data_IF_076305222782
#
_entry.id   IF_076305222782
#
_cell.length_a   1.000
_cell.length_b   1.000
_cell.length_c   1.000
_cell.angle_alpha   90.00
_cell.angle_beta   90.00
_cell.angle_gamma   90.00
#
_symmetry.space_group_name_H-M   'P 1'
#
loop_
_entity.id
_entity.type
_entity.pdbx_description
1 polymer ?
#
# COMPACT_ATOMS: atom_id res chain seq x y z
N UNK A 1 -13.82 -1.57 -45.26
CA UNK A 1 -13.60 -0.56 -44.73
C UNK A 1 -14.45 0.33 -43.53
N UNK A 2 -15.44 0.44 -43.99
CA UNK A 2 -16.70 0.70 -43.12
C UNK A 2 -17.14 0.47 -41.91
N UNK A 3 -16.95 -1.05 -41.62
CA UNK A 3 -16.90 -2.50 -40.65
C UNK A 3 -15.84 -2.10 -39.66
N UNK A 4 -14.58 -1.81 -40.07
CA UNK A 4 -13.31 -1.71 -39.22
C UNK A 4 -13.65 0.18 -38.16
N UNK A 5 -14.64 0.71 -38.80
CA UNK A 5 -14.68 1.60 -38.01
C UNK A 5 -15.73 1.67 -37.10
N UNK A 6 -16.54 0.55 -37.40
CA UNK A 6 -18.14 0.56 -36.40
C UNK A 6 -16.96 -0.52 -34.99
N UNK A 7 -15.56 -1.11 -35.76
CA UNK A 7 -15.28 -1.89 -34.56
C UNK A 7 -14.72 -0.54 -33.44
N UNK A 8 -13.96 0.28 -34.28
CA UNK A 8 -13.30 0.96 -33.32
C UNK A 8 -14.53 2.19 -32.12
N UNK A 9 -15.27 2.12 -33.26
CA UNK A 9 -16.42 3.23 -32.18
C UNK A 9 -16.58 2.54 -31.08
N UNK A 10 -16.72 0.87 -30.85
CA UNK A 10 -17.20 0.10 -29.61
C UNK A 10 -16.30 0.17 -29.00
N UNK A 11 -14.97 0.37 -28.99
CA UNK A 11 -13.87 0.73 -28.18
C UNK A 11 -13.72 1.78 -27.38
N UNK A 12 -14.14 2.59 -27.52
CA UNK A 12 -14.25 3.79 -26.88
C UNK A 12 -15.24 4.23 -25.47
N UNK A 13 -15.69 3.31 -25.33
CA UNK A 13 -16.58 3.40 -24.14
C UNK A 13 -16.70 2.99 -22.66
N UNK A 14 -15.78 2.35 -22.29
CA UNK A 14 -14.93 2.30 -20.55
C UNK A 14 -13.65 3.19 -20.60
N UNK A 15 -14.09 4.22 -20.51
CA UNK A 15 -12.78 5.46 -19.44
C UNK A 15 -13.54 5.52 -18.20
N UNK A 16 -13.76 4.47 -17.23
CA UNK A 16 -14.03 4.58 -15.77
C UNK A 16 -12.69 5.23 -15.44
N UNK A 17 -12.42 6.09 -14.62
CA UNK A 17 -11.28 7.33 -14.56
C UNK A 17 -10.73 7.17 -12.62
N UNK A 18 -11.37 6.26 -12.23
CA UNK A 18 -11.09 6.51 -10.61
C UNK A 18 -9.85 5.37 -10.18
N UNK A 19 -8.90 5.94 -10.36
CA UNK A 19 -7.87 5.04 -9.02
C UNK A 19 -7.56 5.39 -7.82
N UNK A 20 -7.24 4.57 -7.24
CA UNK A 20 -6.75 4.56 -6.08
C UNK A 20 -5.34 5.13 -6.10
N UNK A 21 -4.80 6.00 -4.79
CA UNK A 21 -3.38 6.24 -5.30
C UNK A 21 -2.29 5.05 -5.04
N UNK A 22 -1.43 4.94 -5.89
CA UNK A 22 -0.15 4.02 -6.53
C UNK A 22 0.70 4.16 -4.83
N UNK A 23 1.03 3.02 -4.27
CA UNK A 23 2.09 3.22 -3.30
C UNK A 23 3.42 2.29 -4.20
N UNK A 24 4.52 2.39 -4.18
CA UNK A 24 5.79 2.51 -5.06
C UNK A 24 6.26 1.37 -3.62
N UNK A 25 6.28 2.02 -2.29
CA UNK A 25 6.78 2.05 -1.02
C UNK A 25 6.19 0.45 -0.54
N UNK A 26 5.00 -0.49 -1.17
CA UNK A 26 3.78 -0.96 -0.34
C UNK A 26 4.70 -2.09 0.34
N UNK A 27 5.63 -2.21 -0.39
CA UNK A 27 6.46 -3.60 0.24
C UNK A 27 7.08 -2.68 1.44
N UNK A 28 7.43 -1.40 1.97
CA UNK A 28 7.53 -1.65 3.08
C UNK A 28 6.46 -1.16 4.28
N UNK A 29 5.13 -1.37 3.74
CA UNK A 29 3.95 -1.01 4.13
C UNK A 29 2.70 -1.85 3.83
N UNK A 30 3.48 -3.45 3.73
CA UNK A 30 2.22 -4.01 3.15
C UNK A 30 0.37 -4.01 4.03
N UNK A 31 0.54 -3.39 5.05
CA UNK A 31 -0.51 -3.05 5.79
C UNK A 31 -1.46 -2.02 5.33
N UNK A 32 -0.71 -1.30 4.46
CA UNK A 32 -2.17 -0.02 3.97
C UNK A 32 -2.94 -0.88 2.50
N UNK A 33 -1.88 -1.74 2.43
CA UNK A 33 -2.97 -2.97 1.07
C UNK A 33 -4.02 -4.01 1.50
N UNK A 34 -3.71 -4.58 2.75
CA UNK A 34 -3.99 -5.74 2.99
C UNK A 34 -4.16 -5.09 4.78
N UNK A 35 -5.33 -5.38 5.42
CA UNK A 35 -5.92 -5.20 7.00
C UNK A 35 -5.66 -6.28 7.72
N UNK A 36 -5.29 -7.78 7.39
CA UNK A 36 -5.01 -8.50 7.65
C UNK A 36 -3.62 -8.54 8.21
N UNK A 37 -2.47 -7.64 7.83
CA UNK A 37 -1.59 -7.59 7.98
C UNK A 37 -1.16 -6.70 9.76
N UNK A 38 -2.38 -6.14 10.24
CA UNK A 38 -2.31 -5.76 11.56
C UNK A 38 -1.93 -6.25 12.86
N UNK A 39 -0.83 -5.93 13.28
CA UNK A 39 -0.57 -6.59 14.66
C UNK A 39 0.08 -7.39 14.27
N UNK A 40 0.91 -8.34 13.15
CA UNK A 40 1.49 -9.12 12.56
C UNK A 40 3.13 -8.90 13.80
N UNK A 41 3.98 -7.35 13.55
CA UNK A 41 4.93 -6.94 14.31
C UNK A 41 4.91 -7.69 16.31
N UNK A 42 6.26 -7.54 16.68
CA UNK A 42 5.94 -7.92 18.05
C UNK A 42 5.92 -6.57 18.76
N UNK A 43 5.74 -5.18 17.95
CA UNK A 43 5.67 -3.96 18.28
C UNK A 43 4.68 -3.28 17.46
N UNK A 44 4.47 -1.95 18.12
CA UNK A 44 3.42 -0.83 17.17
C UNK A 44 4.30 -0.14 16.29
N UNK A 45 4.20 -0.44 14.95
CA UNK A 45 4.85 0.06 13.48
C UNK A 45 3.80 1.27 13.95
N UNK A 46 4.28 2.37 13.30
CA UNK A 46 4.14 3.68 12.94
C UNK A 46 4.89 4.12 11.67
N UNK A 47 3.85 4.09 10.49
CA UNK A 47 4.48 4.49 9.19
C UNK A 47 3.82 5.99 8.82
N UNK A 48 4.42 7.42 8.01
CA UNK A 48 4.16 8.16 7.82
C UNK A 48 4.59 8.23 6.21
N UNK A 49 4.21 8.26 4.99
CA UNK A 49 4.74 8.96 3.84
C UNK A 49 4.24 9.92 3.24
N UNK A 50 4.89 10.30 2.28
CA UNK A 50 4.84 11.72 1.85
C UNK A 50 5.52 10.80 0.12
N UNK A 51 3.99 11.48 -1.12
CA UNK A 51 4.13 10.92 -2.12
C UNK A 51 3.95 11.89 -3.33
N UNK A 52 5.34 12.23 -4.13
CA UNK A 52 4.96 13.44 -5.04
C UNK A 52 4.71 13.03 -6.34
N UNK A 53 3.61 12.40 -7.34
CA UNK A 53 3.94 11.91 -8.49
C UNK A 53 4.00 13.31 -9.82
N UNK A 54 4.51 12.43 -10.87
CA UNK A 54 4.39 13.60 -12.15
C UNK A 54 5.19 15.28 -11.74
N UNK A 55 6.25 15.00 -11.13
CA UNK A 55 6.60 16.13 -10.64
C UNK A 55 7.50 17.23 -11.71
N UNK A 56 6.97 18.56 -11.46
CA UNK A 56 6.71 19.40 -12.51
C UNK A 56 5.53 19.64 -13.82
N UNK A 57 4.34 18.27 -13.11
CA UNK A 57 3.06 18.72 -13.89
C UNK A 57 1.89 19.46 -12.80
N UNK A 58 1.08 20.76 -13.65
CA UNK A 58 0.55 21.27 -12.65
C UNK A 58 -0.80 20.16 -12.45
N UNK A 59 -1.23 20.18 -10.83
CA UNK A 59 -2.05 19.77 -10.51
C UNK A 59 -2.15 18.13 -10.65
N UNK A 60 -0.58 17.64 -10.43
CA UNK A 60 -0.08 16.41 -10.34
C UNK A 60 -0.51 15.37 -8.98
N UNK A 61 -0.97 14.34 -8.82
CA UNK A 61 -1.42 13.64 -7.81
C UNK A 61 -0.07 13.76 -6.53
N UNK A 62 -1.03 14.07 -5.52
CA UNK A 62 0.28 13.79 -4.01
C UNK A 62 -0.82 13.35 -3.20
N UNK A 63 -0.20 12.24 -2.43
CA UNK A 63 -0.21 11.31 -1.40
C UNK A 63 0.35 11.65 -0.54
N UNK A 64 -0.45 11.37 0.72
CA UNK A 64 -0.09 11.68 2.30
C UNK A 64 -0.84 10.61 2.59
N UNK A 65 0.11 9.69 3.54
CA UNK A 65 -0.78 8.75 4.33
C UNK A 65 0.49 8.24 6.03
N UNK A 66 -0.75 8.26 6.81
CA UNK A 66 -0.47 8.07 7.70
C UNK A 66 -0.88 6.40 8.40
N UNK A 67 -0.38 5.53 9.13
CA UNK A 67 -0.67 4.03 9.40
C UNK A 67 -0.19 3.97 10.57
N UNK A 68 -1.00 3.24 11.74
CA UNK A 68 -0.14 2.64 12.96
C UNK A 68 -0.73 1.49 13.10
N UNK A 69 -0.25 0.50 13.73
CA UNK A 69 -1.00 -0.68 13.95
C UNK A 69 0.32 -1.69 15.08
N UNK A 70 -1.00 -2.72 15.71
CA UNK A 70 0.15 -3.46 17.09
C UNK A 70 -0.65 -4.69 17.42
N UNK A 71 0.10 -5.61 17.72
CA UNK A 71 -0.48 -6.53 18.19
C UNK A 71 -1.50 -6.23 19.64
N UNK A 72 -2.25 -7.03 20.00
CA UNK A 72 -2.66 -7.14 21.24
C UNK A 72 -3.00 -8.51 21.29
N UNK A 73 -2.39 -8.74 22.69
CA UNK A 73 -2.16 -10.42 23.71
C UNK A 73 -1.22 -10.98 22.83
N UNK A 74 -0.60 -10.66 22.19
CA UNK A 74 0.88 -11.41 21.51
C UNK A 74 1.95 -12.02 22.14
N UNK A 75 2.06 -12.78 22.41
CA UNK A 75 3.14 -13.34 23.19
C UNK A 75 4.39 -13.84 22.45
N UNK A 76 5.46 -13.60 22.68
CA UNK A 76 6.95 -14.13 21.85
C UNK A 76 7.77 -14.76 22.76
N UNK A 77 7.59 -16.43 22.72
CA UNK A 77 8.50 -17.43 23.48
C UNK A 77 9.85 -17.14 23.52
N UNK A 78 10.49 -16.22 22.23
CA UNK A 78 11.77 -15.91 21.35
C UNK A 78 12.84 -15.58 23.05
N UNK A 79 12.32 -14.38 23.78
CA UNK A 79 12.95 -14.32 25.10
C UNK A 79 13.17 -14.99 25.97
N UNK A 80 13.29 -15.65 26.29
CA UNK A 80 14.27 -16.87 27.41
C UNK A 80 15.42 -16.60 27.81
N UNK A 81 15.74 -16.21 29.16
CA UNK A 81 16.90 -15.69 29.50
C UNK A 81 17.94 -16.41 29.21
N UNK A 82 17.66 -17.32 28.71
CA UNK A 82 18.93 -18.29 28.09
C UNK A 82 19.53 -18.42 26.98
N UNK A 83 18.85 -17.73 25.60
CA UNK A 83 19.85 -16.97 24.38
C UNK A 83 21.14 -15.78 25.03
N UNK A 84 21.90 -17.07 24.91
CA UNK A 84 23.05 -15.84 25.28
C UNK A 84 23.40 -15.03 23.81
N UNK A 85 23.28 -13.92 23.85
CA UNK A 85 24.02 -12.85 22.55
C UNK A 85 25.75 -13.65 22.60
N UNK A 86 25.17 -13.95 21.12
CA UNK A 86 26.41 -14.39 20.51
C UNK A 86 27.21 -12.93 20.08
N UNK A 87 28.31 -12.22 21.16
CA UNK A 87 28.78 -11.40 20.80
C UNK A 87 29.48 -11.51 19.33
N UNK A 88 29.06 -10.04 18.10
CA UNK A 88 29.12 -10.40 17.35
C UNK A 88 28.52 -10.96 16.02
N UNK A 89 27.02 -11.66 16.47
CA UNK A 89 26.67 -12.22 15.24
C UNK A 89 25.40 -11.15 15.34
N UNK A 90 24.91 -11.40 13.85
CA UNK A 90 23.31 -10.85 13.61
C UNK A 90 22.26 -11.75 14.06
N UNK A 91 21.71 -11.06 15.35
CA UNK A 91 20.54 -11.80 16.19
C UNK A 91 19.53 -11.99 15.09
N UNK A 92 19.05 -11.10 14.03
CA UNK A 92 17.93 -11.28 13.09
C UNK A 92 18.65 -11.70 11.81
N UNK A 93 19.32 -12.12 11.83
CA UNK A 93 20.18 -12.67 10.71
C UNK A 93 19.27 -14.37 9.82
N UNK A 94 20.29 -15.33 9.35
CA UNK A 94 20.17 -16.59 8.99
C UNK A 94 18.93 -17.57 10.36
N UNK A 95 20.12 -17.72 11.05
CA UNK A 95 19.81 -18.38 12.62
C UNK A 95 18.09 -18.00 13.11
N UNK A 96 17.76 -16.97 12.82
CA UNK A 96 16.84 -16.54 13.31
C UNK A 96 15.58 -16.62 12.60
N UNK A 97 15.45 -16.83 11.45
CA UNK A 97 14.74 -17.43 10.38
C UNK A 97 14.87 -19.02 10.47
N UNK A 98 16.11 -19.53 10.68
CA UNK A 98 15.87 -20.87 10.59
C UNK A 98 14.71 -21.35 12.32
N UNK A 99 15.55 -20.62 13.22
CA UNK A 99 14.46 -21.37 14.18
C UNK A 99 13.07 -20.30 14.15
N UNK A 100 12.42 -19.75 13.60
CA UNK A 100 11.18 -19.25 13.38
C UNK A 100 10.08 -19.71 13.72
N UNK A 101 9.64 -19.14 15.33
CA UNK A 101 7.85 -20.41 15.39
C UNK A 101 7.05 -19.41 14.65
N UNK A 102 5.63 -19.83 14.60
CA UNK A 102 4.73 -19.13 14.67
C UNK A 102 4.20 -18.67 16.28
N UNK A 103 3.87 -17.49 15.87
CA UNK A 103 3.28 -17.25 17.12
C UNK A 103 2.01 -17.65 17.64
N UNK A 104 1.83 -17.60 19.04
CA UNK A 104 0.19 -17.78 19.39
C UNK A 104 -0.69 -17.05 19.00
N UNK A 105 -1.80 -17.66 18.63
CA UNK A 105 -3.32 -16.60 18.55
C UNK A 105 -3.13 -15.28 19.46
N UNK A 106 -3.33 -14.01 18.03
CA UNK A 106 -3.40 -13.00 18.97
C UNK A 106 -4.35 -11.85 17.82
N UNK A 107 -4.66 -10.85 18.25
CA UNK A 107 -5.26 -9.73 18.44
C UNK A 107 -4.45 -9.08 17.14
N UNK A 108 -4.64 -8.06 16.31
CA UNK A 108 -3.91 -6.70 16.20
C UNK A 108 -5.15 -5.89 15.62
N UNK A 109 -5.07 -4.43 16.20
CA UNK A 109 -5.17 -3.34 16.08
C UNK A 109 -4.61 -2.45 15.22
N UNK A 110 -5.42 -1.34 14.16
CA UNK A 110 -4.39 -0.60 13.86
C UNK A 110 -5.17 0.56 12.98
N UNK A 111 -4.66 1.75 12.82
CA UNK A 111 -5.48 2.86 12.32
C UNK A 111 -4.63 3.14 11.03
N UNK A 112 -5.45 3.72 9.67
CA UNK A 112 -5.03 4.75 8.69
C UNK A 112 -5.74 5.78 8.35
N UNK A 113 -4.82 6.74 8.06
CA UNK A 113 -5.66 7.51 7.25
C UNK A 113 -4.53 8.27 5.96
N UNK A 114 -5.42 8.11 4.94
CA UNK A 114 -5.12 8.61 3.54
C UNK A 114 -5.52 9.88 2.83
N UNK A 115 -4.52 10.84 2.41
CA UNK A 115 -5.12 11.86 2.06
C UNK A 115 -4.57 11.92 0.49
N UNK A 116 -5.07 11.93 -0.70
CA UNK A 116 -5.00 12.07 -1.72
C UNK A 116 -5.62 13.16 -2.59
N UNK A 117 -4.44 13.81 -3.05
CA UNK A 117 -4.79 15.11 -3.94
C UNK A 117 -4.75 15.21 -4.82
N UNK A 118 -5.26 15.00 -6.30
CA UNK A 118 -5.31 15.27 -8.07
C UNK A 118 -5.88 15.94 -8.84
N UNK A 119 -5.55 16.89 -8.83
CA UNK A 119 -5.89 18.08 -9.38
C UNK A 119 -6.49 18.84 -8.47
N UNK A 120 -8.29 18.68 -9.04
CA UNK A 120 -9.03 19.97 -8.11
C UNK A 120 -9.93 18.65 -6.99
N UNK A 121 -9.59 17.42 -6.91
CA UNK A 121 -10.20 16.56 -6.18
C UNK A 121 -8.89 16.07 -5.13
N UNK A 122 -9.66 16.20 -3.79
CA UNK A 122 -8.89 15.68 -2.62
C UNK A 122 -9.70 15.14 -1.96
N UNK A 123 -9.15 13.79 -1.84
CA UNK A 123 -9.94 12.99 -1.30
C UNK A 123 -9.04 12.24 0.21
N UNK A 124 -9.78 12.22 1.46
CA UNK A 124 -9.22 11.86 2.58
C UNK A 124 -10.50 10.33 3.04
N UNK A 125 -9.73 9.79 3.40
CA UNK A 125 -9.56 8.23 3.34
C UNK A 125 -8.96 7.60 5.15
N UNK A 126 -10.43 7.92 6.09
CA UNK A 126 -9.97 7.09 7.27
C UNK A 126 -10.48 6.01 7.71
N UNK A 127 -9.96 5.00 8.12
CA UNK A 127 -10.65 3.53 8.63
C UNK A 127 -9.74 3.16 9.95
N UNK A 128 -10.50 2.18 10.25
CA UNK A 128 -9.89 1.42 11.84
C UNK A 128 -9.86 0.16 11.46
N UNK A 129 -8.80 -0.65 11.63
CA UNK A 129 -8.36 -2.64 11.48
C UNK A 129 -8.65 -3.16 12.80
N UNK A 130 -9.41 -4.20 12.02
CA UNK A 130 -8.97 -5.60 12.98
C UNK A 130 -8.16 -6.77 12.55
N UNK A 131 -7.40 -7.42 12.99
CA UNK A 131 -7.09 -8.29 12.24
C UNK A 131 -6.68 -9.76 13.59
N UNK A 132 -7.00 -11.20 13.14
CA UNK A 132 -7.23 -12.18 13.96
C UNK A 132 -5.89 -13.15 13.42
N UNK A 133 -5.02 -13.08 14.03
CA UNK A 133 -3.24 -14.18 13.86
C UNK A 133 -4.11 -15.61 14.61
N UNK A 134 -3.34 -16.38 13.94
CA UNK A 134 -3.62 -18.28 14.36
C UNK A 134 -2.48 -18.88 13.85
N UNK A 135 -1.79 -19.40 14.00
CA UNK A 135 -0.91 -20.33 14.02
C UNK A 135 -1.55 -21.55 13.24
N UNK A 136 -1.61 -22.22 12.13
CA UNK A 136 -1.84 -23.04 11.21
C UNK A 136 -0.27 -24.14 11.52
N UNK A 137 0.50 -23.77 11.84
CA UNK A 137 1.79 -25.05 12.10
C UNK A 137 2.46 -24.46 12.94
N UNK A 138 3.47 -25.09 13.05
CA UNK A 138 4.89 -24.46 14.05
C UNK A 138 5.58 -23.60 13.35
N UNK A 139 5.55 -23.19 12.08
CA UNK A 139 6.30 -22.35 10.96
C UNK A 139 5.37 -21.28 10.15
N UNK A 140 4.11 -21.46 10.42
CA UNK A 140 3.04 -20.98 9.54
C UNK A 140 1.66 -20.44 9.98
N UNK A 141 1.57 -19.11 9.83
CA UNK A 141 0.51 -18.49 10.59
C UNK A 141 -0.73 -18.34 9.21
N UNK A 142 -1.93 -17.93 9.50
CA UNK A 142 -3.06 -17.36 8.66
C UNK A 142 -3.49 -16.18 9.69
N UNK A 143 -3.54 -14.83 9.19
CA UNK A 143 -4.35 -13.70 10.09
C UNK A 143 -5.73 -13.63 8.67
N UNK A 144 -6.57 -12.99 9.22
CA UNK A 144 -7.73 -12.58 8.85
C UNK A 144 -8.33 -11.17 9.14
N UNK A 145 -8.26 -10.54 8.42
CA UNK A 145 -8.50 -9.05 9.13
C UNK A 145 -9.80 -8.07 8.19
N UNK A 146 -10.35 -6.98 8.77
CA UNK A 146 -10.74 -6.36 8.21
C UNK A 146 -11.06 -4.89 8.74
N UNK A 147 -11.44 -3.89 8.21
CA UNK A 147 -10.88 -2.37 8.17
C UNK A 147 -12.25 -1.64 7.91
N UNK A 148 -12.88 -0.99 8.76
CA UNK A 148 -14.37 0.12 9.06
C UNK A 148 -13.83 1.78 8.82
N UNK A 149 -14.38 2.16 7.90
CA UNK A 149 -14.48 3.45 8.02
C UNK A 149 -14.75 4.54 7.16
N UNK A 150 -14.12 5.65 6.52
CA UNK A 150 -15.22 6.34 5.59
C UNK A 150 -14.32 7.22 4.73
N UNK A 151 -14.62 7.42 4.03
CA UNK A 151 -13.78 8.54 2.53
C UNK A 151 -14.71 9.61 2.23
N UNK A 152 -14.65 10.95 2.54
CA UNK A 152 -14.79 12.11 2.53
C UNK A 152 -13.92 12.78 0.68
N UNK A 153 -14.77 12.85 -0.11
CA UNK A 153 -14.23 13.14 -1.56
C UNK A 153 -14.84 14.89 -1.15
N UNK A 154 -13.58 15.48 -2.28
CA UNK A 154 -14.17 17.03 -2.11
C UNK A 154 -13.54 17.50 -3.60
N UNK A 155 -14.30 17.93 -4.22
CA UNK A 155 -14.00 18.51 -5.18
C UNK A 155 -14.01 19.84 -5.54
N UNK A 156 -13.25 20.95 -5.64
CA UNK A 156 -13.14 22.46 -5.40
C UNK A 156 -13.50 22.72 -6.73
N UNK A 157 -14.87 23.22 -6.52
CA UNK A 157 -15.12 23.38 -8.40
C UNK A 157 -14.81 24.91 -8.38
N UNK A 158 -14.46 25.81 -7.69
CA UNK A 158 -14.12 27.74 -8.24
C UNK A 158 -13.23 27.44 -8.71
N UNK A 159 -12.31 26.61 -8.88
CA UNK A 159 -10.71 26.43 -9.39
C UNK A 159 -11.21 25.50 -10.71
N UNK A 160 -12.51 25.71 -11.24
CA UNK A 160 -12.44 24.67 -12.74
C UNK A 160 -12.77 25.91 -13.26
N UNK A 161 -12.02 25.26 -14.44
CA UNK A 161 -12.49 26.66 -15.34
C UNK A 161 -12.67 25.91 -16.62
N UNK A 162 -14.32 26.12 -16.92
CA UNK A 162 -15.12 25.72 -17.68
C UNK A 162 -14.72 26.00 -19.34
N UNK A 163 -14.57 25.33 -20.22
CA UNK A 163 -14.49 25.69 -21.72
C UNK A 163 -16.37 26.44 -22.15
N UNK A 164 -17.65 25.82 -21.65
CA UNK A 164 -18.84 26.03 -21.71
C UNK A 164 -19.59 26.56 -19.97
N UNK A 165 -19.84 27.76 -19.92
CA UNK A 165 -20.27 28.31 -18.47
C UNK A 165 -21.44 27.38 -17.68
N UNK A 166 -22.04 26.14 -18.88
CA UNK A 166 -23.19 25.38 -18.81
C UNK A 166 -22.98 24.19 -18.77
N UNK A 167 -21.72 23.71 -18.30
CA UNK A 167 -21.74 22.37 -18.36
C UNK A 167 -22.47 21.40 -17.48
N UNK A 168 -23.22 20.58 -17.84
CA UNK A 168 -24.12 19.52 -16.83
C UNK A 168 -23.84 18.70 -15.82
N UNK A 169 -22.57 18.54 -16.31
CA UNK A 169 -21.80 17.72 -15.66
C UNK A 169 -21.28 18.28 -14.46
N UNK A 170 -20.86 19.33 -14.26
CA UNK A 170 -20.98 20.42 -12.94
C UNK A 170 -21.90 21.09 -12.47
N UNK A 171 -23.08 21.38 -12.82
CA UNK A 171 -24.41 22.18 -12.42
C UNK A 171 -24.03 23.67 -12.59
N UNK A 172 -24.92 24.14 -12.47
CA UNK A 172 -24.87 25.58 -11.58
C UNK A 172 -24.27 26.17 -10.33
N UNK A 173 -24.28 24.49 -9.86
CA UNK A 173 -23.62 25.39 -8.06
C UNK A 173 -22.52 25.30 -8.52
N UNK A 174 -21.78 26.36 -7.87
CA UNK A 174 -20.45 27.48 -7.66
C UNK A 174 -19.51 27.10 -6.29
N UNK A 175 -20.72 26.32 -6.03
CA UNK A 175 -19.61 25.64 -4.42
C UNK A 175 -19.10 24.50 -4.62
N UNK A 176 -18.11 23.98 -3.63
CA UNK A 176 -17.08 23.16 -3.50
C UNK A 176 -18.47 21.53 -3.12
N UNK A 177 -18.02 20.95 -3.58
CA UNK A 177 -18.58 19.24 -3.82
C UNK A 177 -18.21 18.67 -2.62
N UNK A 178 -18.73 18.07 -1.37
CA UNK A 178 -18.20 17.18 -0.41
C UNK A 178 -18.69 16.23 -0.65
N UNK A 179 -18.57 14.69 -0.81
CA UNK A 179 -19.12 13.59 -0.57
C UNK A 179 -18.55 12.58 0.47
N UNK A 180 -19.28 11.87 1.53
CA UNK A 180 -19.03 11.30 1.91
C UNK A 180 -19.82 9.53 1.73
N UNK A 181 -18.03 8.71 1.96
CA UNK A 181 -19.07 7.49 1.37
C UNK A 181 -18.22 6.31 2.92
N UNK A 182 -18.89 5.48 2.77
CA UNK A 182 -18.12 4.52 3.98
C UNK A 182 -17.35 3.59 3.71
N UNK A 183 -15.91 3.23 3.87
CA UNK A 183 -14.61 2.55 3.57
C UNK A 183 -14.99 1.14 4.41
N UNK A 184 -15.22 -0.14 3.47
CA UNK A 184 -15.18 -1.42 3.72
C UNK A 184 -13.83 -2.27 3.03
N UNK A 185 -12.89 -2.46 4.11
CA UNK A 185 -12.08 -3.58 3.53
C UNK A 185 -11.83 -4.43 4.31
N UNK A 186 -11.29 -5.95 3.50
CA UNK A 186 -11.25 -7.25 4.39
C UNK A 186 -10.07 -8.03 3.41
N UNK A 187 -9.16 -8.91 4.30
CA UNK A 187 -7.94 -9.33 3.78
C UNK A 187 -7.83 -10.84 4.51
N UNK A 188 -6.59 -11.39 3.77
CA UNK A 188 -6.31 -12.52 4.56
C UNK A 188 -4.66 -12.56 4.18
N UNK A 189 -4.25 -12.96 5.44
CA UNK A 189 -2.41 -13.05 4.94
C UNK A 189 -1.98 -14.34 5.58
N UNK A 190 -1.12 -15.13 4.87
CA UNK A 190 -0.70 -16.19 5.53
C UNK A 190 0.72 -15.81 4.88
N UNK A 191 1.24 -16.35 6.11
CA UNK A 191 2.69 -16.18 6.46
C UNK A 191 4.02 -17.30 7.01
N UNK A 192 5.06 -17.01 6.97
CA UNK A 192 6.03 -17.86 7.30
C UNK A 192 6.92 -17.18 7.51
N UNK A 193 8.18 -17.62 8.04
CA UNK A 193 9.80 -17.25 7.93
C UNK A 193 10.71 -16.88 6.71
N UNK A 194 9.80 -17.93 5.53
CA UNK A 194 10.15 -17.93 4.32
C UNK A 194 9.50 -17.41 2.77
N UNK A 195 8.22 -17.00 3.47
CA UNK A 195 7.29 -16.66 2.81
C UNK A 195 6.19 -16.11 2.95
N UNK A 196 5.22 -15.16 1.88
CA UNK A 196 4.14 -14.65 2.03
C UNK A 196 3.31 -14.87 0.93
N UNK A 197 1.46 -14.90 1.68
CA UNK A 197 0.92 -14.76 0.81
C UNK A 197 -0.42 -14.24 0.66
N UNK A 198 -0.62 -13.17 0.03
CA UNK A 198 -1.96 -11.77 0.77
C UNK A 198 -2.99 -11.99 -0.42
N UNK A 199 -4.23 -11.78 -0.04
CA UNK A 199 -5.85 -11.76 -0.80
C UNK A 199 -5.93 -10.40 0.28
N UNK A 200 -6.19 -9.56 -0.23
CA UNK A 200 -7.32 -8.33 -0.05
C UNK A 200 -8.39 -7.80 -0.91
N UNK A 201 -8.95 -6.88 -0.43
CA UNK A 201 -10.40 -6.20 -1.14
C UNK A 201 -10.56 -4.75 -0.30
N UNK A 202 -10.12 -3.91 -0.60
CA UNK A 202 -10.48 -2.20 -0.58
C UNK A 202 -11.90 -1.95 -1.30
N UNK A 203 -12.41 -0.50 -0.38
CA UNK A 203 -13.70 0.07 -0.79
C UNK A 203 -14.79 -1.34 -1.53
N UNK A 204 -15.21 -2.88 -0.62
CA UNK A 204 -16.15 -3.77 -1.05
C UNK A 204 -16.99 -3.20 -1.23
N UNK A 205 -17.57 -2.19 -0.84
CA UNK A 205 -19.22 -1.42 -0.94
C UNK A 205 -19.02 -0.83 -1.90
N UNK A 206 -19.82 -0.86 -3.35
CA UNK A 206 -20.11 -0.08 -4.53
C UNK A 206 -20.85 0.87 -4.33
N UNK A 207 -20.21 2.17 -4.82
CA UNK A 207 -21.02 3.05 -3.81
C UNK A 207 -21.15 4.10 -4.92
N UNK A 208 -22.56 4.06 -5.93
CA UNK A 208 -22.85 5.36 -6.60
C UNK A 208 -22.79 7.03 -6.06
N UNK A 209 -21.25 7.53 -7.07
CA UNK A 209 -21.38 9.16 -6.52
C UNK A 209 -22.08 9.68 -7.72
N UNK A 210 -22.85 10.16 -7.48
CA UNK A 210 -23.58 11.55 -8.40
C UNK A 210 -23.26 12.59 -7.96
N UNK A 211 -22.61 13.29 -9.05
CA UNK A 211 -22.24 14.90 -9.34
C UNK A 211 -23.07 15.78 -9.48
N UNK A 212 -23.57 15.52 -10.05
CA UNK A 212 -25.37 16.41 -10.20
C UNK A 212 -26.61 15.51 -10.03
N UNK A 213 -27.46 16.02 -9.94
CA UNK A 213 -28.87 15.12 -9.66
C UNK A 213 -29.35 14.69 -11.13
N UNK A 214 -28.82 15.17 -11.99
CA UNK A 214 -29.02 14.29 -13.48
C UNK A 214 -27.93 12.71 -13.59
N UNK A 215 -29.47 11.93 -13.99
CA UNK A 215 -28.90 10.74 -14.62
C UNK A 215 -27.63 9.92 -14.53
N UNK A 216 -27.71 10.75 -16.07
CA UNK A 216 -26.38 10.95 -16.67
C UNK A 216 -25.05 10.47 -16.34
N UNK A 217 -24.65 11.11 -15.33
CA UNK A 217 -23.23 11.26 -14.94
C UNK A 217 -23.12 10.91 -13.51
N UNK A 218 -23.53 9.51 -13.57
CA UNK A 218 -23.05 8.40 -12.37
C UNK A 218 -22.23 7.96 -12.32
N UNK A 219 -20.91 8.04 -11.19
CA UNK A 219 -19.63 7.36 -11.10
C UNK A 219 -19.94 6.27 -10.04
N UNK A 220 -19.48 5.25 -10.15
CA UNK A 220 -19.39 3.83 -9.40
C UNK A 220 -18.59 3.46 -8.38
N UNK A 221 -17.66 3.99 -7.45
CA UNK A 221 -16.72 3.35 -6.56
C UNK A 221 -17.26 1.56 -6.69
N UNK A 222 -15.52 1.40 -7.35
CA UNK A 222 -15.39 -0.35 -7.71
C UNK A 222 -14.65 -0.90 -6.69
N UNK A 223 -14.39 -1.96 -6.29
CA UNK A 223 -13.39 -2.71 -5.48
C UNK A 223 -12.22 -2.98 -6.14
N UNK A 224 -11.08 -2.54 -4.70
CA UNK A 224 -10.06 -2.83 -5.60
C UNK A 224 -9.73 -4.46 -4.75
N UNK A 225 -8.80 -5.17 -6.09
CA UNK A 225 -8.58 -6.17 -5.25
C UNK A 225 -7.23 -6.74 -5.51
N UNK A 226 -6.67 -6.85 -4.52
CA UNK A 226 -4.67 -6.86 -4.40
C UNK A 226 -4.52 -8.68 -4.14
N UNK A 227 -3.84 -8.96 -4.71
CA UNK A 227 -3.24 -10.59 -4.29
C UNK A 227 -1.51 -10.35 -3.81
N UNK A 228 -0.67 -11.05 -3.29
CA UNK A 228 0.24 -10.66 -2.91
C UNK A 228 0.95 -11.85 -2.97
N UNK A 229 2.26 -12.06 -3.10
CA UNK A 229 3.51 -13.40 -3.13
C UNK A 229 4.60 -12.76 -2.61
N UNK A 230 5.11 -12.98 -1.68
CA UNK A 230 6.77 -13.29 -1.73
C UNK A 230 7.59 -14.15 -1.37
N UNK A 231 8.82 -14.45 -1.23
CA UNK A 231 9.73 -15.20 -0.68
C UNK A 231 11.28 -14.66 -0.54
N UNK A 232 11.58 -15.29 1.02
CA UNK A 232 12.56 -14.87 1.15
C UNK A 232 13.69 -15.55 0.81
N UNK A 233 15.16 -15.30 0.37
CA UNK A 233 16.34 -15.90 0.12
C UNK A 233 16.99 -15.77 0.52
N UNK A 234 17.67 -16.39 1.37
CA UNK A 234 18.72 -16.36 2.33
C UNK A 234 20.20 -16.58 1.81
N UNK A 235 20.96 -15.70 1.52
CA UNK A 235 22.21 -15.28 0.30
C UNK A 235 22.99 -15.65 1.17
N UNK A 236 23.35 -15.25 2.48
CA UNK A 236 24.32 -15.58 3.56
C UNK A 236 23.65 -15.17 4.60
N UNK A 237 24.69 -15.60 5.77
CA UNK A 237 24.47 -14.81 6.91
C UNK A 237 24.15 -13.66 7.64
N UNK A 238 24.08 -12.42 6.50
CA UNK A 238 23.84 -11.35 6.99
C UNK A 238 22.71 -10.82 5.82
N UNK A 239 22.74 -11.41 4.84
CA UNK A 239 21.95 -11.24 3.26
C UNK A 239 20.82 -11.72 3.08
N UNK A 240 19.96 -10.92 3.08
CA UNK A 240 18.69 -11.52 2.32
C UNK A 240 18.17 -10.98 0.86
N UNK A 241 17.34 -11.46 0.07
CA UNK A 241 16.57 -10.66 -0.85
C UNK A 241 15.26 -11.62 -0.71
N UNK A 242 14.09 -10.36 -1.00
CA UNK A 242 12.53 -10.95 -1.09
C UNK A 242 12.66 -10.40 -2.49
N UNK A 243 12.11 -11.42 -3.79
CA UNK A 243 11.46 -11.12 -4.36
C UNK A 243 10.17 -11.35 -4.33
N UNK A 244 8.67 -10.13 -4.49
CA UNK A 244 7.49 -10.19 -4.57
C UNK A 244 6.87 -9.96 -5.57
N UNK A 245 5.56 -10.10 -5.80
CA UNK A 245 4.61 -10.12 -6.61
C UNK A 245 3.36 -9.32 -6.29
N UNK A 246 3.00 -8.59 -6.44
CA UNK A 246 1.30 -7.89 -6.39
C UNK A 246 0.61 -7.44 -7.61
N UNK A 247 -0.27 -8.24 -7.87
CA UNK A 247 -1.50 -8.42 -8.82
C UNK A 247 -2.92 -7.70 -8.26
N UNK A 248 -3.10 -6.23 -8.75
CA UNK A 248 -4.15 -5.31 -8.70
C UNK A 248 -5.14 -5.42 -9.87
N UNK A 249 -6.12 -5.99 -9.06
CA UNK A 249 -7.97 -6.30 -10.33
C UNK A 249 -8.34 -5.05 -9.88
N UNK A 250 -8.76 -4.17 -10.73
CA UNK A 250 -10.06 -3.08 -10.64
C UNK A 250 -10.75 -3.22 -12.14
N UNK A 251 -12.14 -3.49 -11.34
CA UNK A 251 -13.12 -3.85 -12.44
C UNK A 251 -13.68 -2.62 -13.61
N UNK A 252 -13.01 -2.92 -14.72
CA UNK A 252 -12.88 -2.10 -15.94
C UNK A 252 -11.28 -1.21 -16.40
N UNK A 253 -10.79 -2.35 -15.54
CA UNK A 253 -9.41 -1.78 -15.98
C UNK A 253 -8.27 -2.19 -16.41
N UNK A 254 -7.65 -2.47 -16.93
CA UNK A 254 -6.48 -2.92 -17.07
C UNK A 254 -5.75 -3.95 -16.23
N UNK A 255 -5.59 -5.11 -15.49
CA UNK A 255 -4.70 -6.15 -14.59
C UNK A 255 -3.44 -5.28 -14.47
N UNK A 256 -3.13 -4.73 -13.37
CA UNK A 256 -1.57 -4.15 -12.90
C UNK A 256 -1.04 -5.75 -12.21
N UNK A 257 0.12 -5.41 -12.42
CA UNK A 257 1.15 -6.60 -12.23
C UNK A 257 2.72 -5.95 -11.53
N UNK A 258 2.91 -5.79 -10.22
CA UNK A 258 4.01 -5.06 -9.67
C UNK A 258 4.70 -6.33 -9.33
N UNK A 259 6.37 -6.01 -10.16
CA UNK A 259 7.38 -7.15 -9.45
C UNK A 259 8.58 -6.15 -8.37
N UNK A 260 8.52 -6.69 -7.36
CA UNK A 260 9.54 -6.05 -6.74
C UNK A 260 10.11 -7.20 -6.06
N UNK A 261 11.93 -6.52 -6.02
CA UNK A 261 12.82 -7.09 -5.37
C UNK A 261 13.32 -6.21 -4.15
N UNK A 262 13.49 -7.11 -2.86
CA UNK A 262 14.16 -5.97 -2.03
C UNK A 262 15.19 -6.65 -1.08
N UNK A 263 16.62 -6.26 -1.48
CA UNK A 263 17.99 -6.97 -1.21
C UNK A 263 18.31 -6.30 0.39
N UNK A 264 18.17 -6.70 1.82
CA UNK A 264 18.64 -6.53 2.67
C UNK A 264 19.84 -6.93 3.62
N UNK A 265 20.58 -5.97 3.93
CA UNK A 265 21.88 -5.93 4.79
C UNK A 265 21.46 -5.62 6.42
N UNK A 266 22.26 -6.93 6.80
CA UNK A 266 21.68 -6.55 8.51
C UNK A 266 20.61 -6.23 9.14
N UNK A 267 19.70 -6.29 8.52
CA UNK A 267 18.08 -5.24 8.90
C UNK A 267 18.70 -4.14 9.34
N UNK A 268 20.18 -3.34 8.70
CA UNK A 268 20.17 -1.95 8.74
C UNK A 268 19.93 -0.92 7.52
N UNK A 269 20.23 -1.73 6.16
CA UNK A 269 20.12 -1.68 4.98
C UNK A 269 19.55 -2.10 4.55
N UNK A 270 18.97 -1.96 3.30
CA UNK A 270 18.20 -2.39 1.94
C UNK A 270 17.60 -1.50 0.68
N UNK A 271 18.25 -2.28 -0.50
CA UNK A 271 17.73 -1.35 -1.72
C UNK A 271 16.59 -2.87 -2.51
N UNK A 272 15.89 -2.12 -3.32
CA UNK A 272 14.90 -2.46 -3.55
C UNK A 272 14.75 -1.85 -5.42
N UNK A 273 14.22 -2.86 -5.97
CA UNK A 273 13.91 -2.59 -7.43
C UNK A 273 12.06 -2.90 -7.54
N UNK A 274 11.57 -2.57 -8.44
CA UNK A 274 10.29 -2.20 -8.62
C UNK A 274 9.82 -2.25 -10.10
N UNK A 275 9.56 -3.38 -10.95
CA UNK A 275 9.17 -3.18 -12.45
C UNK A 275 7.34 -3.67 -12.14
N UNK A 276 6.94 -2.53 -12.61
CA UNK A 276 5.62 -1.96 -13.08
C UNK A 276 4.94 -2.26 -14.37
N UNK A 277 4.15 -3.32 -14.75
CA UNK A 277 3.56 -3.89 -16.02
C UNK A 277 2.78 -2.52 -16.70
N UNK A 278 3.20 -1.39 -17.81
CA UNK A 278 2.59 -0.27 -18.10
C UNK A 278 2.77 0.92 -18.03
N UNK A 279 3.75 1.34 -16.67
CA UNK A 279 3.66 2.68 -15.54
C UNK A 279 5.10 2.79 -15.58
N UNK A 280 6.22 1.33 -15.16
CA UNK A 280 7.62 1.71 -15.65
C UNK A 280 8.90 1.28 -14.59
N UNK A 281 9.68 1.76 -14.24
CA UNK A 281 10.83 1.20 -13.38
C UNK A 281 11.03 2.44 -11.99
N UNK A 282 10.71 1.29 -10.99
CA UNK A 282 10.95 2.77 -9.51
C UNK A 282 12.76 1.63 -8.57
N UNK A 283 13.25 2.52 -8.39
CA UNK A 283 14.23 2.56 -7.59
C UNK A 283 14.35 3.16 -6.20
N UNK A 284 14.54 1.99 -5.13
CA UNK A 284 14.05 2.17 -3.73
C UNK A 284 15.19 1.96 -3.03
N UNK A 285 15.38 3.06 -1.72
CA UNK A 285 17.00 2.65 -0.18
C UNK A 285 16.01 2.81 0.97
N UNK A 286 16.54 2.32 1.43
CA UNK A 286 16.24 2.84 2.90
C UNK A 286 17.28 2.04 3.84
N UNK A 287 16.74 2.68 5.12
CA UNK A 287 17.82 2.92 6.50
C UNK A 287 16.99 2.36 7.62
N UNK A 288 17.77 1.35 8.41
CA UNK A 288 17.38 1.51 9.93
C UNK A 288 18.50 3.12 10.94
N UNK A 289 17.98 3.83 10.86
CA UNK A 289 18.60 5.04 11.38
C UNK A 289 19.19 4.45 12.99
N UNK A 290 17.85 4.39 13.56
CA UNK A 290 17.58 3.48 15.08
C UNK A 290 17.35 2.54 14.91
N UNK A 291 17.10 1.72 16.48
CA UNK A 291 16.21 1.11 16.53
C UNK A 291 14.65 0.73 16.58
N UNK A 292 14.45 2.50 16.88
CA UNK A 292 12.98 2.66 16.68
C UNK A 292 12.67 3.94 15.26
N UNK A 293 13.55 3.62 14.74
CA UNK A 293 13.85 4.74 13.19
C UNK A 293 13.89 4.12 12.01
N UNK A 294 13.39 3.83 10.94
CA UNK A 294 13.52 4.01 10.00
C UNK A 294 13.14 5.26 8.82
N UNK A 295 13.82 5.20 7.24
CA UNK A 295 13.54 5.70 6.37
C UNK A 295 13.88 5.76 5.40
N UNK A 296 13.08 5.56 4.71
CA UNK A 296 13.31 5.46 3.00
C UNK A 296 12.64 6.17 1.65
N UNK A 297 13.14 5.61 0.81
CA UNK A 297 13.37 6.68 -0.53
C UNK A 297 12.85 5.89 -1.69
N UNK A 298 12.03 6.63 -2.72
CA UNK A 298 11.76 5.81 -3.58
C UNK A 298 11.43 7.45 -4.97
N UNK A 299 12.28 6.34 -5.99
CA UNK A 299 11.91 6.98 -7.45
C UNK A 299 11.39 6.28 -8.42
N UNK A 300 10.34 6.87 -9.16
CA UNK A 300 9.41 6.34 -10.13
C UNK A 300 10.38 6.71 -11.26
N UNK A 301 10.55 6.26 -12.38
CA UNK A 301 10.66 6.77 -13.78
C UNK A 301 9.76 6.00 -14.61
N UNK A 302 8.93 6.83 -14.53
CA UNK A 302 8.00 6.60 -15.77
C UNK A 302 7.93 6.87 -17.32
N UNK A 303 7.78 5.13 -17.86
CA UNK A 303 8.11 5.07 -18.82
C UNK A 303 6.62 4.92 -20.10
N UNK A 304 5.77 6.03 -19.75
CA UNK A 304 4.41 6.13 -20.81
C UNK A 304 4.82 6.63 -21.95
N UNK A 305 4.28 5.94 -22.94
CA UNK A 305 4.15 6.22 -24.55
C UNK A 305 3.78 7.86 -24.89
N UNK A 306 3.19 8.43 -23.70
CA UNK A 306 3.03 9.54 -23.94
C UNK A 306 3.19 10.60 -23.39
N UNK A 307 2.46 12.18 -24.33
CA UNK A 307 3.93 13.36 -24.18
C UNK A 307 4.27 13.82 -22.52
N UNK A 308 3.27 13.60 -21.76
CA UNK A 308 3.76 13.35 -20.29
C UNK A 308 4.75 12.98 -19.99
N UNK A 309 5.06 11.75 -20.91
CA UNK A 309 6.82 11.28 -20.32
C UNK A 309 8.18 12.30 -20.22
N UNK A 310 7.96 13.08 -21.39
CA UNK A 310 8.84 14.38 -21.12
C UNK A 310 8.70 15.67 -20.59
N UNK A 311 7.61 15.73 -20.03
CA UNK A 311 7.37 17.03 -18.66
C UNK A 311 7.53 16.61 -17.34
N UNK A 312 7.73 14.96 -17.24
CA UNK A 312 7.66 14.59 -15.52
C UNK A 312 8.87 14.23 -15.50
N UNK A 313 9.58 14.82 -13.89
CA UNK A 313 10.51 14.89 -13.58
C UNK A 313 10.42 13.45 -12.53
N UNK A 314 9.76 12.45 -12.94
CA UNK A 314 9.60 11.27 -11.90
C UNK A 314 9.00 11.43 -11.15
N UNK A 315 8.35 10.65 -9.81
CA UNK A 315 7.33 10.60 -8.69
C UNK A 315 8.68 9.93 -7.45
N UNK A 316 8.58 10.96 -6.86
CA UNK A 316 9.52 10.78 -5.32
C UNK A 316 7.95 10.47 -4.25
N UNK A 317 8.78 9.35 -3.68
CA UNK A 317 8.04 8.94 -1.84
C UNK A 317 9.22 8.56 -1.24
N UNK A 318 8.90 9.20 0.02
CA UNK A 318 9.51 9.18 1.19
C UNK A 318 8.68 7.98 1.91
N UNK A 319 9.48 7.31 3.04
CA UNK A 319 8.77 6.65 4.18
C UNK A 319 9.26 7.03 5.36
N UNK A 320 8.93 7.53 6.34
CA UNK A 320 9.01 7.67 8.06
C UNK A 320 8.81 6.22 8.43
N UNK A 321 9.55 5.46 9.12
CA UNK A 321 8.65 4.20 10.14
C UNK A 321 9.34 4.63 11.36
N UNK A 322 8.59 4.31 12.65
CA UNK A 322 8.65 4.31 14.25
C UNK A 322 8.47 2.73 14.27
N UNK A 323 9.48 2.49 15.31
CA UNK A 323 8.75 1.31 16.00
C UNK A 323 8.57 1.33 17.50
N UNK A 324 7.57 1.46 17.79
CA UNK A 324 7.33 1.72 19.32
C UNK A 324 7.02 0.67 20.12
N UNK A 325 7.55 0.26 21.68
CA UNK A 325 7.15 -0.61 21.88
C UNK A 325 7.96 -1.90 22.13
N UNK A 326 8.89 -1.93 21.61
CA UNK A 326 9.50 -2.85 21.24
C UNK A 326 10.28 -3.39 22.19
N UNK A 327 9.42 -4.43 23.04
CA UNK A 327 10.02 -4.80 24.10
C UNK A 327 11.00 -6.12 23.88
N UNK A 328 11.48 -6.60 22.78
CA UNK A 328 12.36 -7.59 22.23
C UNK A 328 13.54 -6.95 21.71
N UNK A 329 13.67 -5.57 21.70
CA UNK A 329 14.76 -4.84 20.94
C UNK A 329 15.80 -5.65 19.66
N UNK A 330 16.59 -5.66 19.71
CA UNK A 330 17.25 -6.06 18.53
C UNK A 330 17.35 -7.59 18.32
N UNK A 331 16.33 -8.21 18.76
CA UNK A 331 16.25 -9.64 18.64
C UNK A 331 14.87 -10.03 18.20
N UNK A 332 13.95 -8.94 17.51
CA UNK A 332 12.84 -8.87 16.47
C UNK A 332 13.12 -8.29 15.37
N UNK A 333 12.80 -8.80 13.90
CA UNK A 333 13.04 -7.93 12.79
C UNK A 333 11.71 -6.78 12.56
N UNK A 334 12.51 -5.34 12.05
CA UNK A 334 11.72 -4.41 12.60
C UNK A 334 10.86 -4.40 11.09
N UNK A 335 10.62 -5.18 10.04
CA UNK A 335 9.88 -5.93 9.22
C UNK A 335 9.64 -6.91 8.96
N UNK A 336 9.17 -7.92 9.28
CA UNK A 336 8.78 -9.39 8.71
C UNK A 336 8.47 -9.24 7.41
N UNK A 337 7.66 -8.67 7.18
CA UNK A 337 7.37 -8.55 5.65
C UNK A 337 7.33 -7.14 4.63
#
# INVERSE_FOLDING_TARGET
MKRIVYVLLFLSQYTSAQQRPHYTQYIMNNYIVNPAIGGIENYVDVKLSARNQWVGIDGAPKTFYATIHGPIGKKDYRGSVSSFEMQGGNPRGSEYWANYAAAEPHHGLGFTVVNYQTGYINRSTTYATYAYHQGLSARTSLAAGFGLGFSSTNINRSKITLANSFDPAIGNNTGDLTKLTPELNAGLWLYSSKYFIGLSAQQIIPIKIKLVDDAAYKSTLVPHIFATAGYRLQLGPDISAIPSVMVRYIASTPVSLDFNTKIQYRDLLWIGGNLRNGDGLAGMVGMNVAQTVNISYSYDLNRGKYLLSTMNRGTHEIVLGFTLNNKFGDLCPRNIW
#
